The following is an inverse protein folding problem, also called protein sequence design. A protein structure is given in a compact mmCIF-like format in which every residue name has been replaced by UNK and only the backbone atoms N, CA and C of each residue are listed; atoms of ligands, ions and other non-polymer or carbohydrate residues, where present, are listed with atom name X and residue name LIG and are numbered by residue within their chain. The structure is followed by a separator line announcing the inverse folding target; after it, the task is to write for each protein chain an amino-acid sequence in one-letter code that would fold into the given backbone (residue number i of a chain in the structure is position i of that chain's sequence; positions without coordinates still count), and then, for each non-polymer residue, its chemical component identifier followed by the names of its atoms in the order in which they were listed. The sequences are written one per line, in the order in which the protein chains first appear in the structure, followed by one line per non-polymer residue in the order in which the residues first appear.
data_IF_886132579135
#
_entry.id   IF_886132579135
#
_cell.length_a   1.000
_cell.length_b   1.000
_cell.length_c   1.000
_cell.angle_alpha   90.00
_cell.angle_beta   90.00
_cell.angle_gamma   90.00
#
_symmetry.space_group_name_H-M   'P 1'
#
loop_
_entity.id
_entity.type
_entity.pdbx_description
1 polymer ?
#
# COMPACT_ATOMS: atom_id res chain seq x y z
N UNK A 1 8.45 -4.03 -16.74
CA UNK A 1 8.96 -2.90 -16.82
C UNK A 1 8.91 -2.28 -15.52
N UNK A 2 9.43 -1.77 -14.65
CA UNK A 2 8.89 -1.15 -13.45
C UNK A 2 9.62 0.13 -13.59
N UNK A 3 8.62 1.24 -13.03
CA UNK A 3 8.66 2.20 -13.27
C UNK A 3 8.89 2.94 -11.81
N UNK A 4 9.51 3.12 -11.05
CA UNK A 4 10.16 3.40 -8.76
C UNK A 4 9.51 4.91 -9.32
N UNK A 5 8.43 5.71 -8.62
CA UNK A 5 7.97 6.80 -8.24
C UNK A 5 8.24 7.63 -6.68
N UNK A 6 9.40 7.81 -6.37
CA UNK A 6 9.65 7.66 -4.50
C UNK A 6 9.72 9.26 -4.06
N UNK A 7 9.28 9.74 -2.97
CA UNK A 7 8.91 11.07 -2.33
C UNK A 7 8.01 11.26 -1.39
N UNK A 8 8.13 12.40 -0.57
CA UNK A 8 7.62 12.45 0.64
C UNK A 8 5.76 12.41 0.25
N UNK A 9 5.59 12.67 1.37
CA UNK A 9 3.76 12.41 1.24
C UNK A 9 3.42 13.62 1.06
N UNK A 10 2.53 14.01 0.52
CA UNK A 10 1.81 15.48 0.06
C UNK A 10 2.58 15.98 -1.42
N UNK A 11 3.95 15.27 -2.05
CA UNK A 11 4.88 15.49 -3.20
C UNK A 11 3.99 15.22 -4.70
N UNK A 12 2.92 15.21 -4.31
CA UNK A 12 2.22 14.88 -5.87
C UNK A 12 2.40 13.36 -6.57
N UNK A 13 3.25 12.46 -5.95
CA UNK A 13 3.09 11.22 -6.68
C UNK A 13 2.33 10.30 -7.09
N UNK A 14 1.55 10.56 -6.27
CA UNK A 14 -0.13 9.81 -6.92
C UNK A 14 -0.68 10.64 -8.21
N UNK A 15 -0.23 11.51 -8.21
CA UNK A 15 -1.03 12.27 -9.77
C UNK A 15 -0.05 12.22 -10.31
N UNK A 16 1.23 12.54 -10.39
CA UNK A 16 1.91 12.01 -11.53
C UNK A 16 2.23 10.79 -11.88
N UNK A 17 2.42 9.79 -11.09
CA UNK A 17 2.38 7.90 -11.32
C UNK A 17 1.11 7.79 -11.93
N UNK A 18 -0.35 8.44 -11.54
CA UNK A 18 -1.52 7.82 -12.35
C UNK A 18 -1.41 8.41 -14.05
N UNK A 19 -0.71 9.80 -14.61
CA UNK A 19 -0.56 10.09 -15.21
C UNK A 19 0.28 9.34 -15.91
N UNK A 20 1.40 8.85 -15.34
CA UNK A 20 2.51 8.28 -16.08
C UNK A 20 1.90 6.63 -16.64
N UNK A 21 1.25 6.04 -15.49
CA UNK A 21 0.66 4.45 -15.51
C UNK A 21 -0.06 4.46 -17.00
N UNK A 22 -1.12 5.50 -17.00
CA UNK A 22 -2.35 5.57 -18.04
C UNK A 22 -1.58 5.79 -19.77
N UNK A 23 -0.54 6.84 -18.94
CA UNK A 23 0.00 7.16 -20.76
C UNK A 23 1.03 5.63 -21.33
N UNK A 24 1.42 5.13 -20.14
CA UNK A 24 2.02 3.58 -20.88
C UNK A 24 1.42 2.87 -20.62
N UNK A 25 -0.18 2.76 -20.29
CA UNK A 25 -1.01 1.46 -20.17
C UNK A 25 -0.77 0.63 -18.92
N UNK A 26 0.43 1.03 -17.94
CA UNK A 26 1.04 0.36 -16.79
C UNK A 26 0.25 0.05 -15.63
N UNK A 27 0.42 -1.03 -14.61
CA UNK A 27 -0.73 -0.58 -13.75
C UNK A 27 -0.07 -0.34 -12.59
N UNK A 28 -0.49 0.52 -11.61
CA UNK A 28 -0.27 1.43 -11.11
C UNK A 28 -0.17 0.95 -9.41
N UNK A 29 0.50 0.75 -9.03
CA UNK A 29 0.70 -0.20 -7.11
C UNK A 29 1.39 1.51 -6.06
N UNK A 30 0.63 1.80 -5.70
CA UNK A 30 0.71 2.44 -4.58
C UNK A 30 1.25 1.54 -3.09
N UNK A 31 2.59 1.17 -2.99
CA UNK A 31 2.65 0.78 -1.71
C UNK A 31 2.01 1.02 -0.39
N UNK A 32 1.91 2.20 0.15
CA UNK A 32 1.86 3.21 0.62
C UNK A 32 0.05 2.48 1.18
N UNK A 33 -0.77 2.01 0.16
CA UNK A 33 -1.93 1.42 0.58
C UNK A 33 -1.99 0.35 1.56
N UNK A 34 -0.63 -0.49 0.93
CA UNK A 34 -0.39 -1.66 1.91
C UNK A 34 -0.03 -1.50 3.47
N UNK A 35 0.55 -0.54 4.05
CA UNK A 35 1.03 -0.34 5.00
C UNK A 35 -0.51 0.70 5.99
N UNK A 36 -0.95 0.92 4.98
CA UNK A 36 -2.40 1.48 5.08
C UNK A 36 -3.75 -0.01 5.75
N UNK A 37 -3.63 -0.99 4.78
CA UNK A 37 -4.60 -1.87 5.12
C UNK A 37 -3.94 -2.47 6.12
N UNK A 38 -2.74 -2.36 6.92
CA UNK A 38 -2.46 -3.23 8.03
C UNK A 38 -2.66 -2.17 9.35
N UNK A 39 -2.29 -1.02 8.93
CA UNK A 39 -2.78 -0.06 10.05
C UNK A 39 -4.35 0.00 10.30
N UNK A 40 -5.06 -0.61 8.80
CA UNK A 40 -6.57 -0.53 9.31
C UNK A 40 -6.88 -1.13 10.41
N UNK A 41 -6.55 -2.55 9.67
CA UNK A 41 -6.90 -3.76 10.62
C UNK A 41 -6.16 -3.88 11.70
N UNK A 42 -5.27 -3.83 12.36
CA UNK A 42 -4.52 -3.55 13.52
C UNK A 42 -5.31 -2.85 14.51
N UNK A 43 -6.21 -1.60 13.84
CA UNK A 43 -7.26 -0.69 14.80
C UNK A 43 -8.06 -1.62 14.94
N UNK A 44 -8.89 -2.38 13.75
CA UNK A 44 -10.21 -3.21 14.12
C UNK A 44 -10.21 -3.60 15.21
N UNK A 45 -8.98 -5.25 15.29
CA UNK A 45 -8.74 -5.82 15.55
C UNK A 45 -8.28 -5.45 17.17
N UNK A 46 -8.02 -4.20 17.57
CA UNK A 46 -7.46 -3.95 18.53
C UNK A 46 -5.98 -4.40 19.39
N UNK A 47 -5.25 -4.63 18.07
CA UNK A 47 -3.87 -4.81 17.79
C UNK A 47 -2.90 -3.61 18.74
N UNK A 48 -2.09 -3.57 19.48
CA UNK A 48 -1.23 -2.58 19.80
C UNK A 48 -0.24 -2.36 18.49
N UNK A 49 0.09 -0.88 18.22
CA UNK A 49 0.70 -0.98 17.34
C UNK A 49 2.17 -0.87 17.29
N UNK A 50 2.70 -1.40 18.46
CA UNK A 50 4.26 -1.55 19.08
C UNK A 50 4.45 -3.14 19.09
N UNK A 51 3.05 -3.73 19.45
CA UNK A 51 3.21 -5.55 19.35
C UNK A 51 3.34 -6.03 18.03
N UNK A 52 4.78 -6.29 17.53
CA UNK A 52 5.36 -6.85 16.53
C UNK A 52 4.86 -7.89 16.38
N UNK A 53 4.66 -9.13 17.00
CA UNK A 53 4.31 -10.20 17.01
C UNK A 53 2.66 -10.06 16.43
N UNK A 54 2.22 -9.82 17.30
CA UNK A 54 0.51 -9.64 16.84
C UNK A 54 0.35 -9.36 15.20
N UNK A 55 1.03 -8.45 14.84
CA UNK A 55 1.02 -7.51 13.91
C UNK A 55 1.61 -8.67 12.60
N UNK A 56 2.36 -9.00 12.98
CA UNK A 56 2.87 -10.33 12.25
C UNK A 56 1.65 -11.26 11.84
N UNK A 57 1.42 -11.98 12.61
CA UNK A 57 0.48 -13.03 12.49
C UNK A 57 -0.53 -12.61 11.95
N UNK A 58 -1.00 -10.86 12.46
CA UNK A 58 -1.92 -10.85 11.40
C UNK A 58 -1.99 -10.67 10.08
N UNK A 59 -0.69 -10.34 9.30
CA UNK A 59 -0.39 -9.92 8.08
C UNK A 59 -0.31 -11.31 7.47
N UNK A 60 0.05 -12.52 8.38
CA UNK A 60 0.51 -14.11 7.46
C UNK A 60 -0.63 -14.05 7.20
N UNK A 61 -2.11 -14.18 7.30
CA UNK A 61 -3.52 -14.38 7.09
C UNK A 61 -4.46 -13.31 6.18
N UNK A 62 -3.57 -12.30 6.03
CA UNK A 62 -4.24 -10.86 6.02
C UNK A 62 -4.49 -10.95 4.24
N UNK A 63 -5.76 -10.83 3.38
CA UNK A 63 -5.68 -10.64 2.37
C UNK A 63 -5.97 -9.51 1.94
N UNK A 64 -4.69 -8.92 0.94
CA UNK A 64 -4.79 -7.25 0.94
C UNK A 64 -5.25 -6.93 -0.93
N UNK A 65 -5.97 -6.29 -1.28
CA UNK A 65 -6.19 -5.94 -2.96
C UNK A 65 -6.12 -4.52 -2.67
N UNK A 66 -5.30 -4.06 -3.72
CA UNK A 66 -5.29 -2.93 -4.24
C UNK A 66 -5.42 -2.93 -5.48
N UNK A 67 -6.79 -2.13 -6.07
CA UNK A 67 -6.82 -1.60 -7.36
C UNK A 67 -5.54 -1.08 -8.18
N UNK A 68 -5.13 -1.81 -9.22
CA UNK A 68 -4.28 -1.01 -9.77
C UNK A 68 -3.98 -0.33 -11.39
N UNK A 69 -5.27 -0.15 -11.60
CA UNK A 69 -6.10 -0.09 -13.11
C UNK A 69 -5.62 1.48 -12.58
N UNK A 70 -4.74 2.09 -13.86
CA UNK A 70 -4.55 3.30 -13.93
C UNK A 70 -5.61 4.51 -14.09
N UNK A 71 -6.83 4.32 -14.82
CA UNK A 71 -7.78 4.75 -15.26
C UNK A 71 -8.90 5.49 -14.38
N UNK A 72 -9.03 6.79 -13.87
CA UNK A 72 -10.40 6.59 -13.66
C UNK A 72 -11.49 6.61 -13.04
N UNK A 73 -12.06 5.81 -14.35
CA UNK A 73 -13.11 5.07 -14.82
C UNK A 73 -13.14 3.57 -14.02
N UNK A 74 -12.47 3.31 -12.95
CA UNK A 74 -12.38 2.35 -11.96
C UNK A 74 -14.02 1.34 -11.55
N UNK A 75 -13.70 0.19 -11.79
CA UNK A 75 -14.97 -0.56 -11.19
C UNK A 75 -14.25 -1.23 -9.97
N UNK A 76 -14.52 -0.95 -8.74
CA UNK A 76 -14.25 -1.34 -7.26
C UNK A 76 -13.80 -0.64 -6.74
N UNK A 77 -12.97 -0.98 -5.30
CA UNK A 77 -12.42 -0.12 -4.04
C UNK A 77 -11.03 0.34 -4.45
N UNK A 78 -10.83 1.20 -4.06
CA UNK A 78 -8.96 1.99 -3.96
C UNK A 78 -8.43 0.25 -3.29
N UNK A 79 -9.05 -0.35 -2.08
CA UNK A 79 -8.12 -1.27 -1.16
C UNK A 79 -9.37 -1.60 -0.84
N UNK A 80 -8.95 -3.04 -0.85
CA UNK A 80 -9.76 -4.29 0.13
C UNK A 80 -8.74 -5.23 1.13
N UNK A 81 -9.54 -5.26 1.98
CA UNK A 81 -9.03 -6.16 2.84
C UNK A 81 -10.40 -7.68 3.16
N UNK A 82 -9.42 -8.59 2.93
CA UNK A 82 -11.03 -9.72 3.07
C UNK A 82 -11.67 -9.36 2.29
N UNK A 83 -11.74 -8.96 1.16
CA UNK A 83 -13.07 -8.65 0.24
C UNK A 83 -13.86 -7.67 0.84
N UNK A 84 -13.82 -6.37 1.94
CA UNK A 84 -13.89 -5.30 2.56
C UNK A 84 -13.18 -4.42 1.92
N UNK A 85 -14.38 -3.36 1.43
CA UNK A 85 -13.93 -2.28 0.98
C UNK A 85 -13.05 -1.54 2.28
N UNK A 86 -12.15 -1.18 2.59
CA UNK A 86 -11.29 -0.21 3.67
C UNK A 86 -10.81 1.50 3.14
N UNK A 87 -11.74 1.64 1.79
CA UNK A 87 -10.50 2.89 1.06
C UNK A 87 -11.03 4.21 1.97
N UNK A 88 -12.22 4.40 2.15
CA UNK A 88 -11.98 5.53 3.22
C UNK A 88 -11.46 5.17 4.68
N UNK A 89 -11.68 4.30 5.15
CA UNK A 89 -10.86 3.74 6.33
C UNK A 89 -9.36 3.96 6.12
N UNK A 90 -8.74 3.83 5.12
CA UNK A 90 -7.34 3.80 4.61
C UNK A 90 -6.90 5.38 5.02
N UNK A 91 -7.89 6.47 4.20
CA UNK A 91 -7.74 7.55 3.88
C UNK A 91 -8.14 8.82 4.65
N UNK A 92 -8.06 8.10 6.10
CA UNK A 92 -8.69 8.91 7.72
C UNK A 92 -7.82 9.31 7.97
N UNK A 93 -7.56 10.48 8.45
CA UNK A 93 -6.22 11.44 9.21
C UNK A 93 -6.27 10.76 10.37
N UNK A 94 -7.03 10.29 11.18
CA UNK A 94 -6.77 10.03 12.09
C UNK A 94 -5.88 8.53 12.39
N UNK A 95 -5.35 7.23 11.27
CA UNK A 95 -4.70 6.43 11.15
C UNK A 95 -3.56 7.17 10.81
N UNK A 96 -3.31 8.67 10.69
CA UNK A 96 -1.71 9.04 10.44
C UNK A 96 -0.63 8.53 11.47
N UNK A 97 -0.81 8.63 12.59
CA UNK A 97 -0.05 8.55 14.03
C UNK A 97 0.54 7.23 13.63
N UNK A 98 -0.43 6.06 13.72
CA UNK A 98 -0.43 4.55 13.22
C UNK A 98 0.45 3.96 12.37
N UNK A 99 0.46 4.18 11.12
CA UNK A 99 0.53 4.53 9.92
C UNK A 99 2.05 4.37 10.01
N UNK A 100 2.34 6.33 10.75
CA UNK A 100 3.94 6.55 10.98
C UNK A 100 4.40 5.46 11.82
N UNK A 101 3.74 4.71 13.09
CA UNK A 101 4.41 3.92 13.40
C UNK A 101 4.77 2.48 12.73
N UNK A 102 3.79 1.84 12.14
CA UNK A 102 3.52 0.92 11.61
C UNK A 102 4.79 0.61 10.43
N UNK A 103 5.08 1.77 9.69
CA UNK A 103 5.87 1.38 8.46
C UNK A 103 7.38 1.51 8.98
N UNK A 104 7.48 2.07 10.12
CA UNK A 104 8.81 1.90 10.68
C UNK A 104 9.21 0.73 11.19
N UNK A 105 8.42 -0.27 11.41
CA UNK A 105 8.84 -1.55 12.04
C UNK A 105 9.23 -2.44 10.89
N UNK A 106 10.75 -2.88 11.27
CA UNK A 106 11.00 -3.90 9.85
C UNK A 106 10.99 -5.06 9.34
N UNK A 107 10.12 -5.42 10.40
CA UNK A 107 9.37 -6.98 10.32
C UNK A 107 8.18 -6.61 9.40
N UNK A 108 7.08 -6.00 9.43
CA UNK A 108 6.05 -5.35 8.64
C UNK A 108 6.69 -5.19 7.55
N UNK A 109 7.74 -3.78 7.26
CA UNK A 109 8.48 -3.94 6.07
C UNK A 109 8.58 -5.12 4.99
N UNK A 110 9.42 -5.75 5.90
CA UNK A 110 9.72 -7.24 5.31
C UNK A 110 8.60 -8.10 4.71
N UNK A 111 8.01 -8.05 5.98
CA UNK A 111 6.43 -9.01 5.17
C UNK A 111 5.44 -8.55 3.78
N UNK A 112 5.66 -7.05 3.78
CA UNK A 112 4.73 -6.64 2.84
C UNK A 112 5.89 -6.68 1.40
N UNK A 113 7.10 -6.70 1.68
CA UNK A 113 7.60 -6.86 0.26
C UNK A 113 6.98 -7.72 -0.81
N UNK A 114 6.88 -8.88 -0.42
CA UNK A 114 6.06 -9.97 -1.28
C UNK A 114 4.73 -9.71 -1.88
N UNK A 115 3.77 -9.52 -1.22
CA UNK A 115 2.67 -8.63 -1.31
C UNK A 115 2.52 -7.49 -2.40
N UNK A 116 3.51 -6.81 -1.75
CA UNK A 116 4.14 -5.36 -2.96
C UNK A 116 4.27 -6.04 -4.33
N UNK A 117 5.57 -6.68 -4.13
CA UNK A 117 6.17 -7.58 -5.69
C UNK A 117 4.83 -8.19 -6.23
N UNK A 118 4.00 -8.85 -5.73
CA UNK A 118 3.13 -9.27 -6.53
C UNK A 118 1.85 -8.50 -7.26
N UNK A 119 1.51 -7.43 -6.67
CA UNK A 119 0.61 -6.40 -7.06
C UNK A 119 1.45 -5.71 -8.24
N UNK A 120 3.01 -6.05 -7.93
CA UNK A 120 3.62 -4.86 -9.18
C UNK A 120 3.97 -6.44 -10.32
N UNK A 121 3.37 -7.12 -10.69
CA UNK A 121 3.76 -8.11 -11.48
C UNK A 121 3.59 -7.85 -12.71
N UNK A 122 4.48 -7.52 -13.76
CA UNK A 122 4.46 -7.33 -15.02
C UNK A 122 5.20 -5.60 -14.96
N UNK A 123 4.18 -4.78 -16.20
CA UNK A 123 4.14 -3.67 -16.38
C UNK A 123 3.21 -3.17 -15.51
N UNK A 124 4.29 -2.32 -14.68
CA UNK A 124 3.71 -1.50 -13.69
C UNK A 124 4.82 0.27 -12.72
N UNK A 125 3.56 1.05 -12.62
CA UNK A 125 4.29 2.20 -11.95
C UNK A 125 4.04 2.16 -10.03
N UNK A 126 5.11 2.01 -9.89
CA UNK A 126 5.21 1.78 -8.50
C UNK A 126 5.54 3.06 -7.69
N UNK A 127 4.27 3.35 -6.72
CA UNK A 127 4.73 4.50 -5.44
C UNK A 127 5.29 3.99 -4.33
N UNK A 128 5.73 5.03 -4.04
CA UNK A 128 6.74 5.09 -2.59
C UNK A 128 7.30 6.21 -1.98
N UNK A 129 8.07 5.83 -1.21
CA UNK A 129 9.27 5.88 -0.25
C UNK A 129 10.52 5.69 -0.58
N UNK A 130 10.93 4.53 -1.02
CA UNK A 130 11.82 3.98 -0.86
C UNK A 130 12.21 2.67 -2.03
N UNK A 131 11.12 2.38 -2.91
CA UNK A 131 10.94 1.71 -4.00
C UNK A 131 11.98 1.12 -4.40
N UNK A 132 12.77 2.04 -5.20
CA UNK A 132 14.08 1.63 -6.48
C UNK A 132 15.15 1.19 -5.46
N UNK A 133 15.36 1.16 -4.06
CA UNK A 133 16.73 0.47 -3.21
C UNK A 133 15.71 -0.56 -2.38
N UNK A 134 14.69 -0.69 -2.24
CA UNK A 134 14.40 -1.65 -1.11
C UNK A 134 13.36 -2.75 -2.07
N UNK A 135 12.68 -2.60 -2.85
CA UNK A 135 11.65 -3.39 -3.49
C UNK A 135 12.10 -4.38 -4.28
N UNK A 136 12.82 -2.84 -5.37
CA UNK A 136 12.97 -3.58 -6.79
C UNK A 136 14.27 -3.54 -6.95
#
# INVERSE_FOLDING_TARGET
MIVAIDGPAGSGKTTVGRLVADALGFALVDTGLFYRAVTVEARRRGIAMDDVAALTQMLERLHIEINTSPSSDRAGPLLAIDGRDVSLEAQDPVIAADLSRIAQISEIRRALVEPQRRAARGDAVVLGRDIGTVIF
#
